data_IF_167440288925
#
_entry.id   IF_167440288925
#
_cell.length_a   1.000
_cell.length_b   1.000
_cell.length_c   1.000
_cell.angle_alpha   90.00
_cell.angle_beta   90.00
_cell.angle_gamma   90.00
#
_symmetry.space_group_name_H-M   'P 1'
#
loop_
_entity.id
_entity.type
_entity.pdbx_description
1 polymer ?
#
# COMPACT_ATOMS: atom_id res chain seq x y z
N UNK A 1 -9.23 -4.32 -36.25
CA UNK A 1 -9.54 -5.67 -36.23
C UNK A 1 -9.68 -6.05 -34.57
N UNK A 2 -10.64 -6.19 -33.68
CA UNK A 2 -10.57 -6.31 -32.52
C UNK A 2 -9.33 -7.58 -32.33
N UNK A 3 -8.70 -7.95 -31.36
CA UNK A 3 -8.10 -9.00 -30.56
C UNK A 3 -8.52 -9.08 -29.13
N UNK A 4 -9.60 -9.05 -29.06
CA UNK A 4 -10.52 -9.27 -27.53
C UNK A 4 -9.48 -10.60 -26.78
N UNK A 5 -8.34 -10.35 -25.93
CA UNK A 5 -7.94 -11.01 -25.23
C UNK A 5 -8.80 -11.75 -24.06
N UNK A 6 -10.02 -12.49 -23.71
CA UNK A 6 -11.03 -12.43 -22.46
C UNK A 6 -10.14 -14.38 -22.03
N UNK A 7 -8.76 -13.92 -21.55
CA UNK A 7 -8.64 -14.76 -20.59
C UNK A 7 -9.53 -14.71 -19.28
N UNK A 8 -10.67 -15.52 -18.71
CA UNK A 8 -10.49 -16.55 -17.35
C UNK A 8 -11.44 -17.19 -17.14
N UNK A 9 -11.68 -17.99 -16.46
CA UNK A 9 -12.20 -19.31 -15.71
C UNK A 9 -11.69 -20.90 -16.43
N UNK A 10 -10.93 -21.30 -17.74
CA UNK A 10 -11.00 -22.42 -18.53
C UNK A 10 -9.89 -23.27 -17.47
N UNK A 11 -9.31 -23.00 -16.46
CA UNK A 11 -8.31 -23.64 -15.79
C UNK A 11 -8.93 -23.92 -14.55
N UNK A 12 -8.73 -25.99 -13.99
CA UNK A 12 -8.72 -26.20 -12.67
C UNK A 12 -8.34 -27.35 -12.51
N UNK A 13 -7.95 -27.82 -10.97
CA UNK A 13 -6.66 -29.27 -10.61
C UNK A 13 -7.76 -29.99 -10.12
N UNK A 14 -8.11 -31.36 -10.25
CA UNK A 14 -8.54 -32.11 -9.36
C UNK A 14 -7.65 -32.16 -7.74
N UNK A 15 -8.55 -33.68 -7.19
CA UNK A 15 -8.21 -33.48 -5.76
C UNK A 15 -6.73 -34.21 -5.73
N UNK A 16 -6.21 -34.41 -6.92
CA UNK A 16 -4.80 -35.53 -7.00
C UNK A 16 -3.71 -34.47 -7.57
N UNK A 17 -4.40 -33.06 -7.92
CA UNK A 17 -3.72 -31.82 -7.92
C UNK A 17 -3.25 -31.92 -9.77
N UNK A 18 -3.85 -32.77 -10.47
CA UNK A 18 -3.94 -33.19 -12.13
C UNK A 18 -4.62 -31.64 -12.69
N UNK A 19 -3.59 -31.18 -13.85
CA UNK A 19 -4.51 -29.64 -14.24
C UNK A 19 -5.09 -30.26 -15.57
N UNK A 20 -6.68 -29.80 -15.78
CA UNK A 20 -7.51 -29.87 -16.41
C UNK A 20 -8.28 -28.62 -17.06
N UNK A 21 -8.57 -28.54 -18.39
CA UNK A 21 -8.91 -27.12 -19.26
C UNK A 21 -10.74 -27.44 -19.71
N UNK A 22 -11.62 -27.05 -19.44
CA UNK A 22 -13.06 -26.37 -19.44
C UNK A 22 -12.58 -26.07 -20.75
N UNK A 23 -13.16 -26.59 -22.47
CA UNK A 23 -13.39 -26.06 -23.61
C UNK A 23 -14.82 -26.46 -24.12
N UNK A 24 -15.92 -25.10 -24.32
CA UNK A 24 -17.09 -25.68 -24.26
C UNK A 24 -17.92 -26.56 -23.32
N UNK A 25 -18.17 -27.41 -24.36
CA UNK A 25 -18.83 -28.95 -23.13
C UNK A 25 -17.96 -30.14 -23.32
N UNK A 26 -16.38 -29.69 -23.44
CA UNK A 26 -15.83 -30.68 -22.92
C UNK A 26 -14.57 -30.29 -21.72
N UNK A 27 -14.00 -31.37 -21.17
CA UNK A 27 -12.58 -31.06 -20.29
C UNK A 27 -11.58 -32.05 -20.84
N UNK A 28 -10.65 -31.96 -21.06
CA UNK A 28 -9.42 -31.98 -21.70
C UNK A 28 -8.52 -31.98 -20.23
N UNK A 29 -7.89 -33.04 -20.15
CA UNK A 29 -6.93 -33.33 -19.24
C UNK A 29 -5.34 -32.25 -19.39
N UNK A 30 -4.88 -31.73 -19.19
CA UNK A 30 -3.70 -31.27 -19.62
C UNK A 30 -2.45 -31.86 -18.98
N UNK A 31 -1.30 -32.79 -19.71
CA UNK A 31 -0.30 -33.53 -19.48
C UNK A 31 0.81 -32.53 -20.20
N UNK A 32 1.90 -32.63 -18.90
CA UNK A 32 3.18 -32.11 -19.42
C UNK A 32 4.33 -32.81 -19.53
N UNK A 33 4.86 -33.13 -21.02
CA UNK A 33 5.71 -34.28 -20.96
C UNK A 33 6.80 -33.19 -21.63
N UNK A 34 7.72 -33.08 -21.33
CA UNK A 34 8.96 -32.17 -21.75
C UNK A 34 8.38 -30.86 -21.82
N UNK A 35 8.98 -29.75 -23.06
CA UNK A 35 8.80 -28.88 -23.27
C UNK A 35 7.76 -29.00 -23.91
N UNK A 36 6.73 -29.78 -24.30
CA UNK A 36 5.51 -29.74 -25.04
C UNK A 36 4.30 -29.74 -24.18
N UNK A 37 3.34 -29.15 -24.23
CA UNK A 37 2.07 -29.49 -24.17
C UNK A 37 0.83 -29.99 -24.75
N UNK A 38 0.48 -31.16 -24.49
CA UNK A 38 -0.61 -32.46 -25.03
C UNK A 38 -1.72 -32.24 -24.42
N UNK A 39 -3.03 -32.02 -24.97
CA UNK A 39 -4.58 -32.24 -24.77
C UNK A 39 -5.03 -33.46 -24.89
N UNK A 40 -5.62 -34.39 -23.64
CA UNK A 40 -6.24 -35.47 -24.15
C UNK A 40 -7.48 -35.56 -24.00
N UNK A 41 -8.88 -36.00 -24.36
CA UNK A 41 -9.50 -35.34 -24.00
C UNK A 41 -10.44 -36.75 -22.96
N UNK A 42 -10.52 -36.73 -21.99
CA UNK A 42 -11.26 -37.38 -21.00
C UNK A 42 -12.62 -38.36 -21.16
N UNK A 43 -12.27 -38.94 -22.04
CA UNK A 43 -13.50 -40.29 -21.78
C UNK A 43 -13.97 -41.00 -20.48
N UNK A 44 -14.63 -40.28 -19.76
CA UNK A 44 -15.42 -41.59 -19.22
C UNK A 44 -14.91 -40.72 -17.06
N UNK A 45 -16.00 -40.74 -16.48
CA UNK A 45 -16.42 -40.44 -15.48
C UNK A 45 -17.11 -39.28 -14.91
N UNK A 46 -18.35 -39.68 -15.58
CA UNK A 46 -19.79 -38.74 -14.74
C UNK A 46 -20.43 -39.88 -14.51
N UNK A 47 -20.49 -40.30 -13.07
CA UNK A 47 -22.10 -41.04 -12.69
C UNK A 47 -22.33 -40.18 -11.28
N UNK A 48 -23.92 -39.91 -11.94
CA UNK A 48 -25.08 -38.87 -10.39
C UNK A 48 -24.15 -38.62 -9.51
N UNK A 49 -24.28 -36.85 -9.56
CA UNK A 49 -25.48 -36.04 -8.34
C UNK A 49 -26.13 -35.37 -8.54
N UNK A 50 -27.48 -35.77 -7.82
CA UNK A 50 -28.65 -35.69 -8.20
C UNK A 50 -28.49 -34.21 -7.03
N UNK A 51 -28.89 -33.23 -7.35
CA UNK A 51 -29.83 -32.45 -6.11
C UNK A 51 -30.40 -33.28 -4.89
N UNK A 52 -29.87 -32.88 -3.64
CA UNK A 52 -30.28 -32.69 -2.29
C UNK A 52 -30.65 -31.17 -1.74
N UNK A 53 -31.91 -30.67 -1.93
CA UNK A 53 -32.59 -29.58 -1.63
C UNK A 53 -32.34 -30.05 0.23
N UNK A 54 -31.21 -29.39 0.37
CA UNK A 54 -31.43 -28.89 2.05
C UNK A 54 -32.63 -27.72 2.46
N UNK A 55 -33.57 -28.27 3.15
CA UNK A 55 -34.29 -26.90 3.92
C UNK A 55 -33.35 -25.88 4.29
N UNK A 56 -33.38 -24.53 3.64
CA UNK A 56 -32.43 -23.74 4.88
C UNK A 56 -33.07 -23.51 6.05
N UNK A 57 -32.41 -23.97 7.02
CA UNK A 57 -32.81 -23.17 8.33
C UNK A 57 -32.55 -21.97 8.39
N UNK A 58 -34.22 -21.64 8.82
CA UNK A 58 -34.15 -20.31 9.35
C UNK A 58 -33.62 -19.45 10.41
N UNK A 59 -32.31 -20.53 11.06
CA UNK A 59 -32.23 -19.64 11.95
C UNK A 59 -30.43 -19.57 11.71
N UNK A 60 -30.18 -19.80 10.27
CA UNK A 60 -28.73 -19.23 10.17
C UNK A 60 -28.61 -18.08 9.38
N UNK A 61 -29.91 -17.27 9.67
CA UNK A 61 -30.05 -16.28 8.70
C UNK A 61 -29.62 -14.79 9.72
N UNK A 62 -29.04 -15.07 11.37
CA UNK A 62 -28.60 -14.07 11.52
C UNK A 62 -27.15 -14.08 12.38
N UNK A 63 -26.25 -14.61 11.77
CA UNK A 63 -25.04 -14.50 11.77
C UNK A 63 -24.81 -12.82 11.61
N UNK A 64 -24.51 -12.27 12.57
CA UNK A 64 -23.88 -10.70 12.95
C UNK A 64 -22.47 -10.99 12.02
N UNK A 65 -22.77 -10.32 10.93
CA UNK A 65 -21.09 -10.37 10.04
C UNK A 65 -20.66 -9.65 10.88
N UNK A 66 -19.42 -10.57 11.23
CA UNK A 66 -18.43 -9.51 11.97
C UNK A 66 -17.92 -8.66 11.20
N UNK A 67 -17.88 -7.56 12.06
CA UNK A 67 -17.46 -5.86 11.51
C UNK A 67 -15.99 -6.12 11.08
N UNK A 68 -15.85 -5.76 9.76
CA UNK A 68 -14.50 -5.70 9.07
C UNK A 68 -13.37 -4.55 9.58
N UNK A 69 -12.89 -4.67 9.72
CA UNK A 69 -11.59 -3.81 10.03
C UNK A 69 -10.71 -3.10 9.00
N UNK A 70 -10.06 -1.69 8.76
CA UNK A 70 -9.23 -1.30 7.84
C UNK A 70 -8.14 -1.55 8.50
N UNK A 71 -7.23 -2.67 6.85
CA UNK A 71 -5.66 -2.75 7.69
C UNK A 71 -5.29 -0.95 7.28
N UNK A 72 -4.28 -0.92 8.18
CA UNK A 72 -3.63 0.33 7.97
C UNK A 72 -2.23 0.61 8.04
N UNK A 73 -1.69 0.70 6.51
CA UNK A 73 -0.07 0.48 6.74
C UNK A 73 0.69 2.19 6.92
N UNK A 74 1.42 2.54 7.67
CA UNK A 74 2.03 3.52 8.24
C UNK A 74 3.39 3.51 7.68
N UNK A 75 3.58 4.48 6.99
CA UNK A 75 5.25 4.15 6.31
C UNK A 75 6.04 5.60 6.40
N UNK A 76 7.41 5.17 7.35
CA UNK A 76 7.90 6.33 7.44
C UNK A 76 8.49 6.75 6.41
N UNK A 77 9.37 8.24 6.95
CA UNK A 77 10.19 9.34 6.14
C UNK A 77 11.75 8.37 6.57
N UNK A 78 12.82 9.59 5.97
CA UNK A 78 14.19 9.53 6.68
C UNK A 78 14.35 9.91 7.80
N UNK A 79 15.78 9.17 8.23
CA UNK A 79 15.65 9.65 9.86
C UNK A 79 14.94 9.44 11.15
N UNK A 80 14.17 8.34 10.64
CA UNK A 80 12.96 7.74 12.15
C UNK A 80 13.87 6.66 12.71
N UNK A 81 13.81 6.33 13.67
CA UNK A 81 13.99 5.38 14.47
C UNK A 81 13.44 4.26 14.44
N UNK A 82 13.79 3.13 14.39
CA UNK A 82 12.94 2.01 14.32
C UNK A 82 11.90 1.76 15.45
N UNK A 83 12.14 2.00 16.88
CA UNK A 83 11.35 1.79 18.09
C UNK A 83 10.33 2.99 18.02
N UNK A 84 8.90 2.79 17.88
CA UNK A 84 7.82 3.68 18.60
C UNK A 84 7.64 5.05 17.56
N UNK A 85 8.12 4.92 16.41
CA UNK A 85 8.26 5.98 15.23
C UNK A 85 6.91 6.57 14.95
N UNK A 86 6.00 5.57 15.13
CA UNK A 86 4.42 5.98 14.71
C UNK A 86 3.96 5.80 15.90
N UNK A 87 4.07 5.91 16.88
CA UNK A 87 3.12 5.75 18.30
C UNK A 87 2.28 6.93 18.10
N UNK A 88 3.32 8.14 18.42
CA UNK A 88 2.65 9.39 18.16
C UNK A 88 1.59 10.10 17.22
N UNK A 89 1.84 9.40 15.91
CA UNK A 89 0.88 9.51 14.99
C UNK A 89 -0.20 8.70 15.15
N UNK A 90 -0.41 7.38 15.78
CA UNK A 90 -1.21 6.32 16.14
C UNK A 90 -2.17 7.05 17.15
N UNK A 91 -1.41 7.48 18.13
CA UNK A 91 -2.06 7.97 19.15
C UNK A 91 -3.02 9.08 19.01
N UNK A 92 -2.42 10.31 17.67
CA UNK A 92 -3.49 11.57 17.34
C UNK A 92 -4.64 10.72 16.40
N UNK A 93 -4.60 9.65 16.08
CA UNK A 93 -5.32 9.32 15.19
C UNK A 93 -6.23 8.43 15.70
N UNK A 94 -6.20 7.74 17.12
CA UNK A 94 -6.64 7.38 17.85
C UNK A 94 -7.96 8.07 18.55
N UNK A 95 -7.17 9.53 19.05
CA UNK A 95 -7.76 10.74 19.41
C UNK A 95 -8.73 11.13 18.51
N UNK A 96 -8.38 11.61 17.56
CA UNK A 96 -9.24 11.86 16.70
C UNK A 96 -10.75 11.06 15.70
N UNK A 97 -10.19 9.90 15.65
CA UNK A 97 -11.34 9.00 15.22
C UNK A 97 -12.41 8.82 16.52
N UNK A 98 -11.87 8.41 17.55
CA UNK A 98 -13.00 8.39 18.70
C UNK A 98 -13.50 9.82 18.74
N UNK A 99 -13.34 11.27 18.49
CA UNK A 99 -14.01 11.82 18.53
C UNK A 99 -14.92 11.67 16.67
N UNK A 100 -14.31 11.58 16.05
CA UNK A 100 -14.75 11.43 14.73
C UNK A 100 -16.32 10.75 14.76
N UNK A 101 -15.93 9.45 15.13
CA UNK A 101 -17.58 8.59 15.70
C UNK A 101 -17.61 8.27 16.94
N UNK A 102 -17.93 9.43 17.99
CA UNK A 102 -18.33 9.81 18.75
C UNK A 102 -18.46 8.59 19.39
N UNK A 103 -16.93 7.37 19.19
CA UNK A 103 -17.15 6.55 20.51
C UNK A 103 -15.89 5.86 20.97
N UNK A 104 -15.71 5.73 21.91
CA UNK A 104 -13.89 5.42 22.70
C UNK A 104 -14.11 4.30 22.55
N UNK A 105 -12.63 4.44 21.90
CA UNK A 105 -11.66 2.86 21.70
C UNK A 105 -12.25 2.33 19.83
N UNK A 106 -12.83 3.51 19.21
CA UNK A 106 -13.03 3.19 17.63
C UNK A 106 -12.52 2.36 16.93
N UNK A 107 -10.73 3.26 17.34
CA UNK A 107 -9.99 2.43 16.28
C UNK A 107 -9.30 1.23 16.97
N UNK A 108 -9.64 0.72 17.72
CA UNK A 108 -8.90 -0.55 18.19
C UNK A 108 -10.07 -1.42 17.65
N UNK A 109 -11.64 -1.09 17.12
CA UNK A 109 -12.67 -2.00 16.69
C UNK A 109 -12.60 -1.82 15.36
N UNK A 110 -11.94 -0.50 14.85
CA UNK A 110 -12.06 0.01 13.08
C UNK A 110 -10.93 -0.22 12.31
N UNK A 111 -9.60 -0.18 12.88
CA UNK A 111 -8.28 -0.18 12.02
C UNK A 111 -7.42 -1.42 12.94
N UNK A 112 -7.16 -1.87 12.22
CA UNK A 112 -5.25 -2.94 12.41
C UNK A 112 -4.30 -1.81 11.68
N UNK A 113 -3.24 -1.53 12.65
CA UNK A 113 -2.40 -0.64 12.13
C UNK A 113 -0.89 -1.19 12.33
N UNK A 114 -0.43 -1.32 11.27
CA UNK A 114 1.11 -1.93 11.44
C UNK A 114 2.26 -0.41 10.39
N UNK A 115 2.82 -0.58 11.54
CA UNK A 115 4.05 0.72 11.31
C UNK A 115 5.09 0.04 10.64
N UNK A 116 5.54 0.12 9.06
CA UNK A 116 6.13 -0.35 8.21
C UNK A 116 7.98 0.17 8.11
N UNK A 117 8.76 -0.59 8.38
CA UNK A 117 10.07 -0.01 9.03
C UNK A 117 10.99 -0.42 7.94
N UNK A 118 11.45 0.63 6.89
CA UNK A 118 12.19 0.05 5.67
C UNK A 118 13.72 0.47 5.82
N UNK A 119 14.04 1.39 6.38
CA UNK A 119 15.53 1.94 6.90
C UNK A 119 16.35 1.05 7.14
N UNK A 120 15.63 0.03 7.96
CA UNK A 120 17.13 -1.32 7.66
C UNK A 120 18.08 -1.70 7.06
N UNK A 121 17.30 -1.44 5.80
CA UNK A 121 17.98 -1.92 4.60
C UNK A 121 19.05 -1.62 3.97
N UNK A 122 19.51 0.26 4.86
CA UNK A 122 20.75 0.71 4.49
C UNK A 122 21.40 1.23 5.67
N UNK A 123 20.18 0.96 6.77
CA UNK A 123 20.57 1.87 8.37
C UNK A 123 22.74 1.46 8.72
N UNK A 124 23.05 0.27 8.53
CA UNK A 124 24.74 0.27 8.42
C UNK A 124 25.42 0.81 7.53
N UNK A 125 25.14 0.80 6.53
CA UNK A 125 25.71 1.41 5.19
C UNK A 125 25.87 2.83 5.04
N UNK A 126 24.96 3.18 5.71
CA UNK A 126 24.61 5.15 5.67
C UNK A 126 25.57 5.35 7.12
N UNK A 127 25.49 4.53 8.33
CA UNK A 127 26.61 5.12 9.24
C UNK A 127 27.69 5.01 9.04
N UNK A 128 27.83 3.89 8.22
CA UNK A 128 29.51 3.98 7.92
C UNK A 128 29.92 4.78 7.00
N UNK A 129 29.18 5.29 5.99
CA UNK A 129 29.64 6.40 4.90
C UNK A 129 29.51 7.49 5.86
N UNK A 130 28.72 7.78 6.55
CA UNK A 130 28.51 9.11 7.53
C UNK A 130 29.89 9.53 8.27
N UNK A 131 30.60 8.04 8.92
CA UNK A 131 31.69 8.04 9.87
C UNK A 131 32.85 7.74 8.69
N UNK A 132 32.95 7.66 7.71
CA UNK A 132 34.00 8.15 7.13
C UNK A 132 34.10 9.45 6.27
N UNK A 133 32.98 9.57 6.11
CA UNK A 133 33.04 11.52 5.27
C UNK A 133 33.38 12.51 6.09
N UNK A 134 32.07 12.13 7.29
CA UNK A 134 31.73 13.40 8.32
C UNK A 134 32.34 13.45 9.24
N UNK A 135 32.35 11.99 10.33
CA UNK A 135 32.65 12.03 11.84
C UNK A 135 34.06 11.86 11.74
N UNK A 136 34.67 11.14 11.17
CA UNK A 136 36.32 10.74 11.24
C UNK A 136 37.14 12.19 10.50
N UNK A 137 36.73 12.58 9.60
CA UNK A 137 37.74 13.80 9.44
C UNK A 137 37.21 14.90 9.88
N UNK A 138 36.31 15.38 11.04
CA UNK A 138 35.39 16.07 11.89
C UNK A 138 35.19 17.46 11.15
N UNK A 139 33.73 17.15 9.82
CA UNK A 139 33.93 18.67 9.04
C UNK A 139 32.79 18.51 10.27
N UNK A 140 32.70 20.44 10.07
CA UNK A 140 31.49 21.08 10.57
C UNK A 140 30.15 20.48 10.20
N UNK A 141 29.26 21.02 10.78
CA UNK A 141 27.59 21.26 10.16
C UNK A 141 27.71 20.07 10.36
N UNK A 142 27.64 18.59 11.59
CA UNK A 142 27.61 17.19 11.60
C UNK A 142 26.22 17.03 11.16
N UNK A 143 25.61 17.16 11.89
CA UNK A 143 23.84 17.08 12.18
C UNK A 143 23.50 17.20 10.63
N UNK A 144 23.44 18.60 10.12
CA UNK A 144 23.12 18.84 8.65
C UNK A 144 23.67 17.89 7.42
N UNK A 145 25.16 17.85 7.65
CA UNK A 145 25.65 16.63 6.53
C UNK A 145 25.30 15.46 6.78
N UNK A 146 24.99 15.15 7.78
CA UNK A 146 24.41 13.71 7.96
C UNK A 146 22.75 13.48 7.50
N UNK A 147 22.08 15.14 7.73
CA UNK A 147 20.55 14.74 7.32
C UNK A 147 20.59 14.55 5.37
N UNK A 148 21.96 15.66 5.03
CA UNK A 148 21.95 15.52 3.51
C UNK A 148 22.37 14.03 3.26
N UNK A 149 23.10 13.60 3.48
CA UNK A 149 24.00 12.25 3.26
C UNK A 149 22.76 11.54 3.57
N UNK A 150 22.01 11.14 4.72
CA UNK A 150 20.84 10.23 4.38
C UNK A 150 19.79 10.15 3.59
N UNK A 151 19.51 12.10 3.27
CA UNK A 151 18.27 12.24 2.17
C UNK A 151 19.17 11.84 0.76
N UNK A 152 20.05 12.60 0.49
CA UNK A 152 20.15 12.31 -0.91
C UNK A 152 20.99 10.71 -0.80
N UNK A 153 21.98 10.44 -0.10
CA UNK A 153 22.03 9.11 -0.49
C UNK A 153 21.38 7.94 -0.41
N UNK A 154 20.29 7.92 0.05
CA UNK A 154 19.27 7.21 0.50
C UNK A 154 17.97 6.95 -0.68
N UNK A 155 17.88 8.80 -0.96
CA UNK A 155 17.35 9.26 -2.45
C UNK A 155 17.70 7.89 -3.75
N UNK A 156 19.18 7.90 -4.08
CA UNK A 156 19.89 7.46 -4.63
C UNK A 156 20.21 6.07 -4.62
N UNK A 157 20.00 5.17 -3.59
CA UNK A 157 20.56 3.75 -3.11
C UNK A 157 18.98 3.46 -3.13
N UNK A 158 17.98 3.75 -3.13
CA UNK A 158 16.39 3.49 -3.39
C UNK A 158 16.35 3.08 -5.07
N UNK A 159 17.46 3.73 -5.67
CA UNK A 159 17.02 3.23 -7.46
C UNK A 159 17.15 2.10 -7.70
N UNK A 160 15.68 1.99 -8.55
CA UNK A 160 15.51 0.55 -8.97
C UNK A 160 17.15 0.18 -10.12
N UNK A 161 18.14 -0.18 -9.91
CA UNK A 161 18.76 -0.75 -11.54
C UNK A 161 18.59 -1.83 -11.97
N UNK A 162 19.14 -2.20 -13.23
CA UNK A 162 18.72 -3.31 -14.32
C UNK A 162 18.68 -4.60 -13.51
N UNK A 163 19.73 -5.00 -12.39
CA UNK A 163 19.52 -6.26 -11.85
C UNK A 163 18.14 -6.58 -10.73
N UNK A 164 17.55 -7.31 -10.72
CA UNK A 164 16.68 -7.67 -9.55
C UNK A 164 17.59 -8.22 -8.41
N UNK A 165 17.07 -8.06 -7.14
CA UNK A 165 17.04 -8.24 -6.06
C UNK A 165 18.36 -7.47 -5.13
N UNK A 166 17.99 -6.04 -5.54
CA UNK A 166 18.72 -4.93 -5.28
C UNK A 166 17.87 -4.07 -3.98
N UNK A 167 18.37 -3.12 -3.09
CA UNK A 167 17.85 -2.18 -2.27
C UNK A 167 16.42 -1.89 -2.36
N UNK A 168 15.85 -1.60 -3.45
CA UNK A 168 14.68 -1.33 -4.38
C UNK A 168 13.83 -2.54 -3.88
N UNK A 169 14.56 -3.30 -4.14
CA UNK A 169 13.50 -4.70 -4.02
C UNK A 169 13.07 -5.43 -2.59
N UNK A 170 14.47 -4.87 -1.88
CA UNK A 170 14.23 -5.13 -0.82
C UNK A 170 13.50 -4.57 0.67
N UNK A 171 13.41 -2.81 0.22
CA UNK A 171 12.61 -2.37 0.85
C UNK A 171 11.12 -2.40 0.41
N UNK A 172 10.49 -3.06 -1.18
CA UNK A 172 9.75 -3.37 -1.58
C UNK A 172 8.93 -5.02 -0.52
N UNK A 173 9.93 -5.62 -0.32
CA UNK A 173 9.77 -7.20 0.28
C UNK A 173 9.29 -6.62 2.02
N UNK A 174 9.73 -5.61 2.34
CA UNK A 174 9.03 -4.78 3.97
C UNK A 174 8.07 -4.44 3.93
N UNK A 175 7.72 -4.00 2.56
CA UNK A 175 6.20 -3.75 2.19
C UNK A 175 4.99 -5.22 2.51
N UNK A 176 5.65 -5.61 1.42
CA UNK A 176 4.74 -7.10 1.50
C UNK A 176 4.72 -7.81 1.89
N UNK A 177 5.58 -8.01 3.36
CA UNK A 177 5.46 -8.31 4.42
C UNK A 177 4.59 -8.08 5.17
N UNK A 178 4.60 -6.88 5.59
CA UNK A 178 3.69 -5.63 6.68
C UNK A 178 2.15 -6.19 5.58
N UNK A 179 2.38 -6.02 4.54
CA UNK A 179 0.92 -6.72 3.60
C UNK A 179 0.11 -8.08 4.17
N UNK A 180 1.43 -8.69 3.60
CA UNK A 180 1.35 -10.20 4.09
C UNK A 180 0.68 -10.29 5.68
N UNK A 181 1.00 -9.49 6.91
CA UNK A 181 0.76 -9.56 8.16
C UNK A 181 -0.41 -8.96 8.56
N UNK A 182 -0.69 -8.32 7.97
CA UNK A 182 -2.45 -7.56 7.67
C UNK A 182 -3.13 -8.29 7.27
N UNK A 183 -2.71 -8.92 5.95
CA UNK A 183 -4.13 -9.78 5.87
C UNK A 183 -3.94 -11.04 6.63
N UNK A 184 -3.65 -11.61 6.95
CA UNK A 184 -3.42 -12.92 8.07
C UNK A 184 -4.64 -12.42 9.25
N UNK A 185 -3.71 -11.10 9.61
CA UNK A 185 -4.73 -10.10 10.69
C UNK A 185 -6.40 -10.07 10.41
N UNK A 186 -6.75 -9.93 9.16
CA UNK A 186 -7.88 -8.73 8.93
C UNK A 186 -9.07 -10.01 7.50
N UNK A 187 -7.86 -10.75 7.23
CA UNK A 187 -8.84 -11.63 5.62
C UNK A 187 -7.87 -10.62 4.72
N UNK A 188 -8.12 -11.83 3.60
CA UNK A 188 -7.09 -11.47 2.22
C UNK A 188 -8.25 -10.21 1.60
N UNK A 189 -8.89 -9.79 1.94
CA UNK A 189 -9.73 -9.02 1.04
C UNK A 189 -10.13 -7.51 1.85
N UNK A 190 -9.57 -7.99 3.23
CA UNK A 190 -9.34 -6.69 3.96
C UNK A 190 -9.01 -5.53 3.11
N UNK A 191 -9.98 -4.29 3.85
CA UNK A 191 -9.89 -2.98 3.03
C UNK A 191 -8.42 -2.36 3.66
N UNK A 192 -7.50 -1.68 2.27
CA UNK A 192 -6.16 -1.10 2.69
C UNK A 192 -6.37 0.42 3.04
N UNK A 193 -5.59 0.85 3.77
CA UNK A 193 -5.08 2.53 3.64
C UNK A 193 -3.96 2.56 4.27
N UNK A 194 -3.22 3.16 3.17
CA UNK A 194 -1.65 3.94 3.55
C UNK A 194 -1.63 5.51 3.60
N UNK A 195 -0.97 5.19 5.15
CA UNK A 195 -0.30 6.54 5.06
C UNK A 195 0.88 6.78 5.18
N UNK A 196 1.59 7.48 4.57
CA UNK A 196 2.89 7.76 4.17
C UNK A 196 4.09 9.53 4.18
N UNK A 197 5.08 8.89 5.11
CA UNK A 197 5.36 10.41 5.44
C UNK A 197 7.21 10.75 4.29
N UNK A 198 7.13 11.65 3.71
CA UNK A 198 8.50 11.96 3.07
C UNK A 198 8.47 11.11 1.57
N UNK A 199 9.92 10.66 1.58
CA UNK A 199 10.59 9.59 1.21
C UNK A 199 9.34 8.01 0.95
N UNK A 200 8.84 7.75 2.15
CA UNK A 200 8.01 6.86 2.28
C UNK A 200 6.73 6.80 1.29
N UNK A 201 6.56 7.91 1.41
CA UNK A 201 5.41 8.39 0.26
C UNK A 201 5.39 7.75 -0.99
N UNK A 202 6.94 8.27 -1.54
CA UNK A 202 7.71 7.88 -2.83
C UNK A 202 7.24 6.82 -2.81
N UNK A 203 8.33 5.48 -1.91
CA UNK A 203 8.29 4.50 -1.70
C UNK A 203 6.81 3.45 -2.25
N UNK A 204 5.98 4.11 -0.85
CA UNK A 204 4.44 3.56 -1.20
C UNK A 204 4.05 3.65 -2.73
N UNK A 205 4.18 4.86 -3.25
CA UNK A 205 3.52 5.55 -4.26
C UNK A 205 4.39 4.15 -5.75
N UNK A 206 5.66 4.57 -5.60
CA UNK A 206 6.47 3.08 -6.58
C UNK A 206 5.58 1.45 -6.42
N UNK A 207 5.81 1.21 -4.89
CA UNK A 207 4.97 -0.59 -4.34
C UNK A 207 3.92 -0.13 -5.00
N UNK A 208 2.95 0.38 -4.97
CA UNK A 208 1.71 -0.03 -5.35
C UNK A 208 1.63 0.44 -7.08
N UNK A 209 2.56 1.22 -7.73
CA UNK A 209 2.89 1.71 -9.09
C UNK A 209 2.80 -0.01 -9.61
N UNK A 210 4.23 -0.59 -9.52
CA UNK A 210 4.38 -2.11 -9.57
C UNK A 210 3.49 -2.74 -9.63
N UNK A 211 2.61 -3.08 -8.34
CA UNK A 211 1.47 -4.10 -8.32
C UNK A 211 0.89 -3.87 -10.01
N UNK A 212 0.52 -2.64 -9.92
CA UNK A 212 -0.71 -1.88 -10.87
C UNK A 212 -0.40 -2.11 -12.30
N UNK A 213 1.05 -2.08 -12.48
CA UNK A 213 1.33 -1.89 -13.96
C UNK A 213 2.64 -2.66 -14.11
N UNK A 214 2.29 -4.14 -13.49
CA UNK A 214 3.23 -4.87 -14.04
C UNK A 214 3.93 -4.92 -15.23
N UNK A 215 5.01 -4.75 -15.64
CA UNK A 215 5.13 -4.33 -16.92
C UNK A 215 6.80 -4.43 -17.31
N UNK A 216 7.50 -4.41 -16.03
CA UNK A 216 8.96 -4.67 -15.89
C UNK A 216 9.78 -5.73 -14.77
N UNK A 217 8.86 -5.24 -13.44
CA UNK A 217 9.29 -5.95 -12.17
C UNK A 217 7.88 -6.82 -11.94
N UNK A 218 8.50 -7.64 -11.64
CA UNK A 218 6.81 -8.76 -10.92
C UNK A 218 7.13 -8.29 -9.29
N UNK A 219 6.05 -7.73 -8.48
CA UNK A 219 6.26 -7.86 -7.24
C UNK A 219 6.43 -9.41 -6.73
N UNK A 220 6.88 -9.50 -5.25
CA UNK A 220 7.46 -10.36 -4.69
C UNK A 220 5.70 -10.87 -3.87
N UNK A 221 4.29 -10.55 -4.02
CA UNK A 221 3.27 -11.61 -3.61
C UNK A 221 3.58 -12.29 -2.85
N UNK A 222 3.75 -12.79 -1.48
CA UNK A 222 3.77 -13.66 -0.37
C UNK A 222 2.29 -14.77 -1.25
N UNK A 223 0.92 -14.28 -0.40
CA UNK A 223 -0.35 -14.74 -0.99
C UNK A 223 -0.37 -14.23 -2.27
N UNK A 224 -0.81 -14.93 -3.43
CA UNK A 224 -1.62 -14.04 -4.51
C UNK A 224 -2.86 -14.38 -4.52
N UNK A 225 -3.38 -15.13 -3.52
CA UNK A 225 -4.61 -15.25 -3.27
C UNK A 225 -5.59 -13.71 -2.87
N UNK A 226 -4.41 -13.44 -1.83
CA UNK A 226 -5.00 -12.02 -1.33
C UNK A 226 -5.17 -10.45 -2.12
N UNK A 227 -6.20 -10.52 -2.01
CA UNK A 227 -6.35 -9.06 -2.50
C UNK A 227 -6.05 -7.50 -2.36
N UNK A 228 -5.86 -8.04 -0.79
CA UNK A 228 -4.94 -7.29 0.02
C UNK A 228 -4.03 -7.02 -0.34
N UNK A 229 -3.15 -8.08 -0.43
CA UNK A 229 -1.46 -8.09 -0.94
C UNK A 229 -1.08 -7.55 -2.07
N UNK A 230 -2.31 -8.02 -3.14
CA UNK A 230 -2.36 -7.84 -4.40
C UNK A 230 -2.42 -6.10 -4.92
N UNK A 231 -2.69 -5.29 -3.68
CA UNK A 231 -3.53 -3.99 -3.69
C UNK A 231 -4.80 -3.48 -4.80
N UNK A 232 -5.56 -4.99 -4.46
CA UNK A 232 -6.61 -4.79 -5.24
C UNK A 232 -7.64 -3.85 -4.00
N UNK A 233 -7.21 -3.72 -2.89
CA UNK A 233 -8.44 -3.40 -1.62
C UNK A 233 -7.70 -2.16 -1.35
N UNK A 234 -6.99 -1.68 -1.76
CA UNK A 234 -6.37 -0.03 -2.15
C UNK A 234 -7.59 0.97 -1.95
N UNK A 235 -7.78 1.30 -0.63
CA UNK A 235 -9.24 2.12 -0.96
C UNK A 235 -8.70 3.64 -0.47
N UNK A 236 -7.63 4.32 0.37
CA UNK A 236 -7.53 5.31 0.91
C UNK A 236 -5.31 5.40 1.02
N UNK A 237 -5.63 6.86 0.50
CA UNK A 237 -3.82 6.88 0.39
C UNK A 237 -3.54 8.18 1.28
N UNK A 238 -2.74 8.38 2.27
CA UNK A 238 -2.94 10.00 2.56
C UNK A 238 -1.21 9.82 2.70
N UNK A 239 -0.70 10.96 1.56
CA UNK A 239 0.34 11.62 1.83
C UNK A 239 0.84 12.63 2.58
N UNK A 240 1.82 13.01 2.99
CA UNK A 240 2.33 14.00 3.75
C UNK A 240 3.97 14.74 4.02
N UNK A 241 4.00 15.72 3.72
CA UNK A 241 5.81 16.46 3.37
C UNK A 241 6.20 15.58 2.30
N UNK A 242 5.71 15.24 1.18
CA UNK A 242 6.18 14.10 0.24
C UNK A 242 6.93 14.92 -0.74
N UNK A 243 8.34 14.05 -1.50
CA UNK A 243 9.29 15.13 -2.25
C UNK A 243 8.61 14.10 -3.85
N UNK A 244 8.02 13.49 -3.42
CA UNK A 244 7.20 12.89 -4.95
C UNK A 244 7.25 13.72 -6.11
N UNK A 245 6.58 15.16 -6.31
CA UNK A 245 7.21 15.71 -6.97
C UNK A 245 8.50 16.27 -8.02
N UNK A 246 9.27 15.75 -6.85
CA UNK A 246 11.05 16.26 -7.64
C UNK A 246 11.33 14.21 -7.83
N UNK A 247 10.84 13.33 -7.57
CA UNK A 247 11.11 12.20 -7.67
C UNK A 247 10.42 12.08 -9.37
N UNK A 248 9.70 12.50 -9.37
CA UNK A 248 8.68 12.14 -11.02
C UNK A 248 9.90 12.63 -12.16
N UNK A 249 11.12 13.83 -12.29
CA UNK A 249 12.10 13.88 -12.75
C UNK A 249 12.43 12.66 -13.47
N UNK A 250 12.43 11.67 -12.82
CA UNK A 250 13.16 10.60 -13.16
C UNK A 250 12.14 9.39 -14.18
N UNK A 251 10.97 10.11 -14.64
CA UNK A 251 10.44 9.44 -15.67
C UNK A 251 10.32 10.68 -16.89
N UNK A 252 10.28 9.76 -18.19
CA UNK A 252 10.04 10.51 -19.08
C UNK A 252 8.88 11.57 -19.13
N UNK A 253 7.67 10.76 -18.54
CA UNK A 253 6.07 11.05 -18.29
C UNK A 253 6.15 11.16 -17.06
N UNK A 254 4.99 12.20 -16.52
CA UNK A 254 5.19 12.46 -15.17
C UNK A 254 3.43 11.92 -15.17
N UNK A 255 2.97 11.46 -15.75
CA UNK A 255 1.31 11.47 -15.80
C UNK A 255 0.77 10.10 -15.36
N UNK A 256 1.38 9.19 -14.83
CA UNK A 256 1.25 8.25 -14.46
C UNK A 256 0.48 7.78 -12.95
N UNK A 257 0.61 8.66 -12.25
CA UNK A 257 0.28 8.20 -10.97
C UNK A 257 -0.64 7.26 -10.33
N UNK A 258 -0.51 6.43 -9.36
CA UNK A 258 -1.28 5.15 -8.67
C UNK A 258 -2.93 5.49 -8.95
N UNK A 259 -3.18 4.83 -8.88
CA UNK A 259 -5.10 4.99 -8.80
C UNK A 259 -5.19 4.44 -7.17
N UNK A 260 -6.22 5.20 -6.66
CA UNK A 260 -6.50 5.22 -5.11
C UNK A 260 -8.32 5.88 -5.02
N UNK A 261 -9.49 4.71 -5.30
CA UNK A 261 -8.77 3.37 -4.75
C UNK A 261 -8.18 3.20 -6.04
N UNK A 262 -7.55 1.79 -5.63
CA UNK A 262 -7.40 0.54 -6.51
C UNK A 262 -8.37 0.10 -7.93
N UNK A 263 -8.55 -0.11 -9.24
CA UNK A 263 -9.41 0.21 -10.21
C UNK A 263 -10.49 -1.56 -9.68
N UNK A 264 -9.68 -2.25 -8.58
CA UNK A 264 -10.48 -3.22 -8.62
C UNK A 264 -11.04 -3.16 -7.46
N UNK A 265 -11.07 -1.90 -6.60
CA UNK A 265 -11.85 -2.12 -5.20
C UNK A 265 -13.29 -2.53 -5.60
N UNK A 266 -13.78 -1.92 -6.28
CA UNK A 266 -15.39 -2.37 -6.66
C UNK A 266 -16.04 -3.66 -6.96
N UNK A 267 -14.48 -4.82 -7.25
CA UNK A 267 -15.02 -6.14 -6.72
C UNK A 267 -15.63 -6.29 -5.51
N UNK A 268 -14.86 -5.56 -4.18
CA UNK A 268 -14.54 -6.18 -3.07
C UNK A 268 -15.87 -5.27 -2.56
N UNK A 269 -15.72 -3.80 -2.76
CA UNK A 269 -16.37 -2.82 -2.14
C UNK A 269 -17.34 -1.91 -2.96
N UNK A 270 -18.09 -2.26 -3.48
CA UNK A 270 -18.89 -2.00 -4.44
C UNK A 270 -19.37 -0.26 -3.87
N UNK A 271 -19.43 0.70 -5.13
CA UNK A 271 -19.42 2.42 -4.95
C UNK A 271 -18.23 2.76 -3.61
N UNK A 272 -17.48 2.20 -3.30
CA UNK A 272 -16.93 2.86 -2.20
C UNK A 272 -15.95 3.98 -2.85
N UNK A 273 -15.68 5.26 -2.71
CA UNK A 273 -15.43 6.35 -3.36
C UNK A 273 -13.71 6.21 -3.33
N UNK A 274 -13.35 5.94 -2.03
CA UNK A 274 -11.94 6.03 -1.91
C UNK A 274 -11.33 7.50 -1.42
N UNK A 275 -10.44 7.47 -1.25
CA UNK A 275 -9.25 9.07 -1.63
C UNK A 275 -7.64 8.97 -1.35
N UNK A 276 -7.04 9.66 -2.08
CA UNK A 276 -5.81 9.97 -2.14
C UNK A 276 -6.12 11.40 -1.58
N UNK A 277 -5.34 11.84 -0.36
CA UNK A 277 -5.29 13.52 0.05
C UNK A 277 -3.65 13.23 0.78
N UNK A 278 -3.57 14.27 0.11
CA UNK A 278 -1.71 14.89 0.56
C UNK A 278 -1.76 16.28 0.98
N UNK A 279 -1.21 16.06 2.02
CA UNK A 279 -0.62 17.15 2.96
C UNK A 279 0.60 17.66 3.08
N UNK A 280 0.92 19.45 3.14
CA UNK A 280 2.00 19.63 2.97
C UNK A 280 1.78 21.19 3.78
N UNK A 281 3.34 21.36 4.74
CA UNK A 281 3.44 22.59 5.16
C UNK A 281 4.17 23.77 4.26
N UNK A 282 3.97 24.97 3.71
CA UNK A 282 4.64 25.98 2.93
C UNK A 282 5.97 26.20 3.38
N UNK A 283 6.31 26.22 4.73
CA UNK A 283 6.88 26.15 5.44
C UNK A 283 8.37 25.16 5.12
N UNK A 284 7.76 23.45 4.92
CA UNK A 284 8.86 22.26 4.60
C UNK A 284 9.93 22.21 3.33
N UNK A 285 10.17 23.05 2.97
CA UNK A 285 11.27 22.79 1.85
C UNK A 285 10.86 20.62 1.18
N UNK A 286 10.92 20.04 1.76
CA UNK A 286 10.72 18.78 1.22
C UNK A 286 9.53 18.84 1.12
N UNK A 287 8.20 19.36 1.40
CA UNK A 287 6.39 18.87 1.42
C UNK A 287 6.26 19.77 0.40
N UNK A 288 5.21 19.13 -0.84
CA UNK A 288 4.97 19.89 -2.34
C UNK A 288 3.75 19.58 -2.59
N UNK A 289 2.64 20.40 -2.94
CA UNK A 289 1.44 19.94 -3.74
C UNK A 289 1.82 18.95 -4.94
N UNK A 290 0.78 18.25 -4.99
CA UNK A 290 0.90 17.01 -5.85
C UNK A 290 -0.14 17.07 -7.30
N UNK A 291 -1.44 18.27 -6.76
CA UNK A 291 -2.36 18.23 -8.15
C UNK A 291 -1.81 18.98 -9.34
N UNK A 292 -1.27 20.44 -8.57
CA UNK A 292 -0.43 21.46 -9.54
C UNK A 292 0.53 20.97 -10.30
N UNK A 293 0.93 19.74 -10.76
CA UNK A 293 2.65 19.14 -10.79
C UNK A 293 1.92 18.97 -12.12
N UNK A 294 1.19 18.29 -12.78
CA UNK A 294 0.21 17.19 -13.58
C UNK A 294 -1.41 17.00 -13.94
N UNK A 295 -2.00 16.93 -14.89
CA UNK A 295 -3.41 16.64 -15.10
C UNK A 295 -3.85 14.89 -14.64
N UNK A 296 -2.46 14.02 -14.50
CA UNK A 296 -2.85 13.09 -13.55
C UNK A 296 -3.01 12.93 -12.51
N UNK A 297 -2.33 13.50 -12.19
CA UNK A 297 -2.03 14.29 -10.34
C UNK A 297 -3.06 14.56 -9.80
N UNK A 298 -3.67 15.60 -10.56
CA UNK A 298 -5.29 16.69 -10.34
C UNK A 298 -6.26 15.36 -10.06
N UNK A 299 -6.45 14.28 -10.65
CA UNK A 299 -7.26 13.44 -11.29
C UNK A 299 -7.43 12.61 -9.94
N UNK A 300 -5.84 12.19 -9.78
CA UNK A 300 -5.48 10.90 -8.56
C UNK A 300 -5.72 11.67 -7.46
N UNK A 301 -5.41 12.46 -7.53
CA UNK A 301 -5.29 13.12 -5.91
C UNK A 301 -6.65 14.08 -5.74
N UNK A 302 -7.25 13.67 -4.68
CA UNK A 302 -8.62 14.03 -4.38
C UNK A 302 -8.05 16.00 -3.94
N UNK A 303 -7.25 15.92 -2.77
CA UNK A 303 -6.98 17.31 -2.29
C UNK A 303 -5.62 17.03 -1.84
N UNK A 304 -5.04 18.66 -2.25
CA UNK A 304 -4.02 19.38 -1.60
C UNK A 304 -4.31 19.79 -0.40
N UNK A 305 -3.89 19.63 0.61
CA UNK A 305 -4.36 20.14 1.63
C UNK A 305 -2.97 20.95 2.58
N UNK A 306 -2.87 22.08 2.72
CA UNK A 306 -1.95 22.82 3.34
C UNK A 306 -1.97 22.88 4.78
N UNK A 307 -0.96 22.46 5.81
CA UNK A 307 -1.30 22.42 6.79
C UNK A 307 -0.18 23.44 8.07
N UNK A 308 -0.12 23.37 9.13
CA UNK A 308 1.08 23.79 9.77
C UNK A 308 1.37 22.95 10.73
N UNK A 309 3.34 22.01 10.24
CA UNK A 309 3.45 21.29 10.56
C UNK A 309 4.29 21.58 11.76
N UNK A 310 4.84 22.65 11.68
CA UNK A 310 5.79 23.74 13.50
C UNK A 310 5.58 25.29 12.74
N UNK A 311 5.98 25.78 14.29
CA UNK A 311 6.49 27.32 14.01
C UNK A 311 7.76 27.91 13.12
N UNK A 312 7.80 28.79 13.05
CA UNK A 312 8.98 29.74 12.02
C UNK A 312 10.21 29.46 12.30
N UNK A 313 10.32 29.19 13.70
CA UNK A 313 11.80 28.90 14.36
C UNK A 313 11.99 27.00 13.70
N UNK A 314 11.52 26.53 12.98
CA UNK A 314 11.30 24.98 12.96
C UNK A 314 11.28 24.99 11.60
N UNK A 315 11.09 25.83 10.89
CA UNK A 315 10.94 25.87 9.09
C UNK A 315 12.47 25.60 8.69
N UNK A 316 14.00 25.48 9.07
CA UNK A 316 14.79 25.03 8.55
C UNK A 316 15.96 23.59 9.28
N UNK A 317 15.21 23.58 9.90
CA UNK A 317 15.98 22.12 10.41
C UNK A 317 14.58 20.77 9.99
N UNK A 318 15.42 19.43 10.45
CA UNK A 318 14.98 18.06 9.95
C UNK A 318 13.46 17.70 10.49
N UNK A 319 13.14 18.46 12.14
CA UNK A 319 12.41 18.32 12.87
C UNK A 319 11.06 19.09 12.55
N UNK A 320 11.11 19.93 11.99
CA UNK A 320 9.88 20.07 11.21
C UNK A 320 8.87 19.62 10.29
N UNK A 321 9.64 18.27 9.63
CA UNK A 321 9.51 17.35 9.17
C UNK A 321 8.92 16.13 10.00
N UNK A 322 8.87 16.37 11.02
CA UNK A 322 8.82 15.45 11.71
C UNK A 322 7.09 16.06 12.80
N UNK A 323 6.74 17.10 12.34
CA UNK A 323 6.20 18.07 12.64
C UNK A 323 4.58 17.55 12.40
N UNK A 324 4.39 16.60 11.16
CA UNK A 324 3.34 16.25 10.82
C UNK A 324 2.60 15.23 11.55
N UNK A 325 3.39 14.47 12.35
CA UNK A 325 2.26 12.86 13.08
C UNK A 325 1.98 13.70 14.11
N UNK A 326 1.77 15.08 14.81
CA UNK A 326 0.99 15.63 15.91
C UNK A 326 0.01 16.85 15.04
N UNK A 327 0.36 17.06 14.06
CA UNK A 327 -0.75 17.85 13.63
C UNK A 327 -1.95 17.39 13.66
N UNK A 328 -2.83 18.00 13.95
CA UNK A 328 -4.02 17.88 14.71
C UNK A 328 -5.03 17.84 13.40
N UNK A 329 -5.13 18.64 12.18
CA UNK A 329 -6.08 19.06 11.25
C UNK A 329 -6.10 17.78 10.40
N UNK A 330 -4.61 17.58 10.22
CA UNK A 330 -4.20 16.51 9.33
C UNK A 330 -4.52 14.93 9.61
N UNK A 331 -4.71 15.27 11.23
CA UNK A 331 -5.14 13.59 11.78
C UNK A 331 -6.73 13.49 11.55
N UNK A 332 -6.89 14.62 11.98
CA UNK A 332 -8.82 14.96 12.30
C UNK A 332 -9.45 14.27 10.69
N UNK A 333 -8.77 14.74 9.69
CA UNK A 333 -8.87 14.65 8.18
C UNK A 333 -8.73 13.00 7.74
N UNK A 334 -7.70 12.56 8.24
CA UNK A 334 -7.79 11.10 7.82
C UNK A 334 -8.37 10.31 8.20
N UNK A 335 -9.09 10.68 9.98
CA UNK A 335 -9.54 9.74 11.03
C UNK A 335 -11.25 10.26 10.15
N UNK A 336 -11.51 10.98 9.59
CA UNK A 336 -12.80 11.71 8.52
C UNK A 336 -12.87 10.70 7.71
N UNK A 337 -12.02 10.41 6.65
CA UNK A 337 -11.76 9.32 5.58
C UNK A 337 -11.73 8.13 6.14
N UNK A 338 -11.20 7.98 6.74
CA UNK A 338 -11.39 6.04 7.74
C UNK A 338 -12.88 5.77 8.52
N UNK A 339 -12.71 6.91 8.43
CA UNK A 339 -14.57 6.58 9.34
C UNK A 339 -15.62 6.68 7.87
N UNK A 340 -15.43 7.14 7.24
CA UNK A 340 -16.54 6.96 5.74
C UNK A 340 -16.30 5.85 5.26
N UNK A 341 -14.58 5.29 5.11
CA UNK A 341 -14.68 4.12 4.94
C UNK A 341 -15.14 3.04 5.69
N UNK A 342 -14.73 3.16 6.49
CA UNK A 342 -15.39 2.22 8.05
C UNK A 342 -16.95 1.78 7.78
N UNK A 343 -17.38 2.61 7.90
CA UNK A 343 -18.96 3.29 7.74
C UNK A 343 -19.85 2.43 6.67
N UNK A 344 -19.00 2.69 5.61
CA UNK A 344 -19.58 2.37 4.44
C UNK A 344 -19.08 0.66 4.07
N UNK A 345 -18.05 0.13 4.28
CA UNK A 345 -17.80 -0.99 4.12
C UNK A 345 -18.61 -2.09 5.22
N UNK A 346 -19.17 -1.53 6.39
CA UNK A 346 -19.88 -2.18 7.23
C UNK A 346 -21.32 -1.55 7.10
N UNK A 347 -22.38 -0.87 6.43
CA UNK A 347 -23.14 -0.61 6.16
C UNK A 347 -24.13 -1.97 5.52
N UNK A 348 -25.14 -2.19 6.66
CA UNK A 348 -26.18 -3.47 6.12
C UNK A 348 -26.72 -3.34 4.82
#
# INVERSE_FOLDING_TARGET
MCSSFLLYDRYFHDDHGKLYIKWKNHIFKIMVVGKVLLTKQASGMFESWRSYGGERDPSQSMRRRAMTRIAVMVIHGLGMRKDGYADKLIACLHKELDKVMVLPGATKQMLDIEPVYWADVFEEREEALFQQLVSSPGLNFQALRRFVIHYLADAVAYQPVENQGHNYDAVHRTLNQAMHTLAQRNGPEAPLCVVAHSLGAVIASNFFYDLQYPSSRVPEVVDVNSALERGDTLTNFYSFGTTLPLWSLRYHDFSCPIQVPSSHVNQYYAGLEGEWVNFYDRDDILGYPLRPIDPAYEKAVKEDIEVNSGGVAMSWNPLSHGGYFSNRSMNRRIAQGLARTWTWINRS
#
